data_IF_091506794561
#
_entry.id   IF_091506794561
#
_cell.length_a   1.000
_cell.length_b   1.000
_cell.length_c   1.000
_cell.angle_alpha   90.00
_cell.angle_beta   90.00
_cell.angle_gamma   90.00
#
_symmetry.space_group_name_H-M   'P 1'
#
loop_
_entity.id
_entity.type
_entity.pdbx_description
1 polymer ?
#
# COMPACT_ATOMS: atom_id res chain seq x y z
N UNK A 1 -6.60 -2.11 -8.12
CA UNK A 1 -5.54 -0.96 -8.90
C UNK A 1 -4.46 -1.73 -8.29
N UNK A 2 -3.42 -2.09 -9.37
CA UNK A 2 -2.53 -2.43 -8.92
C UNK A 2 -0.89 -1.32 -8.77
N UNK A 3 0.00 -1.81 -8.01
CA UNK A 3 0.72 -1.46 -7.79
C UNK A 3 2.01 -0.05 -9.04
N UNK A 4 2.05 0.92 -9.16
CA UNK A 4 2.64 1.42 -10.34
C UNK A 4 3.87 0.57 -10.31
N UNK A 5 4.95 0.16 -11.63
CA UNK A 5 6.05 -0.57 -11.51
C UNK A 5 7.31 0.78 -10.85
N UNK A 6 8.72 0.01 -10.82
CA UNK A 6 9.71 0.70 -9.88
C UNK A 6 9.89 2.28 -10.65
N UNK A 7 9.73 2.35 -11.83
CA UNK A 7 10.36 3.47 -12.80
C UNK A 7 8.73 4.91 -12.53
N UNK A 8 7.25 4.45 -11.97
CA UNK A 8 6.77 5.50 -11.29
C UNK A 8 6.86 5.62 -9.86
N UNK A 9 6.97 4.36 -8.93
CA UNK A 9 7.31 4.40 -7.66
C UNK A 9 8.68 3.63 -7.56
N UNK A 10 9.54 3.81 -7.12
CA UNK A 10 11.07 3.09 -6.54
C UNK A 10 10.75 2.86 -5.35
N UNK A 11 11.20 1.55 -5.55
CA UNK A 11 11.12 1.42 -4.18
C UNK A 11 12.41 1.92 -3.12
N UNK A 12 11.49 2.11 -1.79
CA UNK A 12 11.65 2.75 -0.26
C UNK A 12 12.31 2.17 0.45
N UNK A 13 12.97 2.52 1.31
CA UNK A 13 13.77 2.31 2.49
C UNK A 13 13.37 0.97 2.94
N UNK A 14 12.00 0.79 3.75
CA UNK A 14 11.76 -0.51 4.11
C UNK A 14 11.80 -1.49 2.95
N UNK A 15 11.77 -1.67 1.43
CA UNK A 15 11.95 -2.41 0.89
C UNK A 15 13.28 -2.95 0.28
N UNK A 16 13.96 -1.85 0.40
CA UNK A 16 15.87 -2.16 -0.14
C UNK A 16 16.12 -2.42 0.92
N UNK A 17 16.37 -2.01 2.25
CA UNK A 17 16.94 -2.41 3.38
C UNK A 17 16.45 -3.52 4.29
N UNK A 18 15.62 -3.59 4.17
CA UNK A 18 14.98 -4.43 5.29
C UNK A 18 14.16 -5.97 4.37
N UNK A 19 13.26 -5.98 3.50
CA UNK A 19 12.68 -7.02 3.19
C UNK A 19 13.85 -7.38 2.11
N UNK A 20 14.10 -6.66 1.31
CA UNK A 20 15.26 -7.69 0.12
C UNK A 20 16.33 -8.43 1.07
N UNK A 21 16.76 -7.97 1.74
CA UNK A 21 17.67 -8.35 2.51
C UNK A 21 17.25 -9.91 3.20
N UNK A 22 16.21 -9.86 3.95
CA UNK A 22 15.49 -10.93 4.31
C UNK A 22 15.06 -12.00 3.45
N UNK A 23 14.39 -11.12 2.42
CA UNK A 23 13.51 -12.51 1.01
C UNK A 23 15.22 -13.21 0.42
N UNK A 24 16.16 -12.69 -0.07
CA UNK A 24 17.40 -13.43 -0.55
C UNK A 24 18.06 -13.68 0.15
N UNK A 25 18.42 -13.73 1.83
CA UNK A 25 18.72 -14.62 2.79
C UNK A 25 18.13 -16.01 2.99
N UNK A 26 16.96 -15.91 2.71
CA UNK A 26 15.83 -17.09 2.91
C UNK A 26 15.21 -17.43 1.52
N UNK A 27 15.74 -17.26 0.60
CA UNK A 27 15.76 -17.99 -0.76
C UNK A 27 14.36 -17.69 -1.30
N UNK A 28 13.38 -16.72 -0.58
CA UNK A 28 12.26 -16.46 -1.03
C UNK A 28 11.97 -15.30 -2.18
N UNK A 29 13.10 -14.71 -2.72
CA UNK A 29 12.73 -13.75 -4.12
C UNK A 29 13.97 -14.01 -4.63
N UNK A 30 14.43 -13.92 -5.74
CA UNK A 30 16.00 -13.73 -6.92
C UNK A 30 16.24 -12.15 -7.05
N UNK A 31 17.64 -12.04 -7.40
CA UNK A 31 18.13 -10.89 -7.54
C UNK A 31 17.37 -10.23 -8.61
N UNK A 32 16.78 -10.89 -9.71
CA UNK A 32 16.31 -10.66 -10.93
C UNK A 32 14.92 -10.06 -10.57
N UNK A 33 14.25 -10.86 -9.66
CA UNK A 33 12.72 -10.17 -8.84
C UNK A 33 12.92 -9.25 -7.99
N UNK A 34 13.89 -9.35 -7.71
CA UNK A 34 14.24 -7.83 -6.64
C UNK A 34 14.53 -6.23 -7.64
N UNK A 35 15.74 -6.90 -8.64
CA UNK A 35 16.33 -5.66 -9.39
C UNK A 35 16.15 -6.18 -10.65
N UNK A 36 15.21 -6.24 -11.68
CA UNK A 36 15.59 -6.31 -13.03
C UNK A 36 16.39 -6.34 -13.61
N UNK A 37 16.73 -5.00 -13.30
CA UNK A 37 18.23 -4.55 -14.32
C UNK A 37 19.71 -4.95 -13.76
N UNK A 38 19.57 -5.52 -12.66
CA UNK A 38 21.01 -5.32 -12.30
C UNK A 38 21.55 -6.66 -12.50
N UNK A 39 20.61 -7.38 -13.65
CA UNK A 39 21.19 -9.03 -13.73
C UNK A 39 21.33 -8.99 -15.51
N UNK A 40 22.06 -9.76 -16.05
CA UNK A 40 21.53 -10.23 -17.29
C UNK A 40 20.42 -10.98 -17.60
N UNK A 41 20.19 -10.52 -18.51
CA UNK A 41 18.90 -11.47 -19.05
C UNK A 41 18.67 -12.67 -19.35
N UNK A 42 18.19 -13.70 -19.34
CA UNK A 42 17.86 -14.54 -18.97
C UNK A 42 17.12 -14.83 -20.93
N UNK A 43 17.18 -15.64 -21.47
CA UNK A 43 16.60 -15.76 -22.55
C UNK A 43 16.42 -17.54 -22.70
N UNK A 44 14.98 -17.00 -23.46
CA UNK A 44 14.28 -18.55 -23.72
C UNK A 44 14.59 -19.55 -25.09
N UNK A 45 14.29 -20.71 -25.11
CA UNK A 45 14.84 -21.23 -25.65
C UNK A 45 14.25 -20.98 -27.81
N UNK A 46 13.49 -20.18 -27.84
CA UNK A 46 13.55 -19.12 -29.10
C UNK A 46 14.89 -17.63 -29.19
N UNK A 47 15.72 -17.60 -27.89
CA UNK A 47 16.65 -16.32 -27.64
C UNK A 47 15.95 -15.24 -27.63
N UNK A 48 14.90 -14.93 -27.17
CA UNK A 48 13.86 -13.80 -26.75
C UNK A 48 14.09 -13.78 -25.22
N UNK A 49 14.62 -12.94 -24.41
CA UNK A 49 14.94 -12.31 -23.16
C UNK A 49 13.48 -12.86 -22.63
N UNK A 50 13.33 -13.43 -21.25
CA UNK A 50 12.58 -14.06 -20.18
C UNK A 50 11.84 -12.53 -19.14
N UNK A 51 11.43 -11.90 -19.32
CA UNK A 51 10.56 -10.95 -18.41
C UNK A 51 10.66 -11.24 -17.86
N UNK A 52 11.07 -10.46 -16.41
CA UNK A 52 10.96 -10.86 -15.17
C UNK A 52 10.41 -9.84 -14.65
N UNK A 53 9.16 -9.92 -13.74
CA UNK A 53 8.32 -8.71 -13.40
C UNK A 53 9.33 -8.30 -11.31
N UNK A 54 9.48 -6.94 -11.21
CA UNK A 54 9.58 -6.74 -10.12
C UNK A 54 8.86 -7.01 -9.55
N UNK A 55 8.79 -7.32 -7.98
CA UNK A 55 8.35 -7.27 -6.64
C UNK A 55 7.72 -6.30 -6.33
N UNK A 56 6.50 -5.82 -5.97
CA UNK A 56 6.03 -4.75 -5.26
C UNK A 56 5.79 -5.01 -4.23
N UNK A 57 6.28 -3.87 -2.98
CA UNK A 57 6.38 -4.08 -1.72
C UNK A 57 5.34 -4.85 -1.17
N UNK A 58 4.18 -4.85 -1.33
CA UNK A 58 2.83 -5.56 -1.14
C UNK A 58 3.12 -7.41 -1.27
N UNK A 59 3.44 -7.47 -2.71
CA UNK A 59 4.01 -9.06 -2.78
C UNK A 59 5.48 -9.59 -2.26
N UNK A 60 6.15 -8.84 -1.84
CA UNK A 60 7.52 -9.23 -1.29
C UNK A 60 7.34 -9.13 0.71
N UNK A 61 6.17 -8.44 1.07
CA UNK A 61 5.41 -8.89 2.20
C UNK A 61 4.54 -10.20 2.28
N UNK A 62 4.03 -10.72 1.02
CA UNK A 62 2.77 -11.27 0.98
C UNK A 62 4.02 -12.84 1.09
N UNK A 63 5.38 -12.87 0.14
CA UNK A 63 6.25 -14.12 0.46
C UNK A 63 6.76 -14.22 1.66
N UNK A 64 6.96 -13.01 2.81
CA UNK A 64 7.42 -13.12 3.52
C UNK A 64 6.44 -13.50 5.02
N UNK A 65 5.14 -13.28 4.84
CA UNK A 65 4.25 -13.27 5.62
C UNK A 65 3.93 -15.31 5.34
N UNK A 66 3.85 -15.64 4.09
CA UNK A 66 3.66 -17.14 3.89
C UNK A 66 4.80 -18.11 4.46
N UNK A 67 6.31 -17.34 4.31
CA UNK A 67 7.12 -17.85 5.18
C UNK A 67 6.86 -18.30 6.51
N UNK A 68 6.95 -16.66 7.31
CA UNK A 68 6.59 -17.07 8.90
C UNK A 68 5.21 -17.58 9.16
N UNK A 69 4.73 -18.07 8.50
CA UNK A 69 2.89 -18.38 8.94
C UNK A 69 2.59 -19.49 8.11
N UNK A 70 3.75 -20.51 7.43
CA UNK A 70 2.98 -21.59 6.52
C UNK A 70 2.10 -22.45 7.18
N UNK A 71 1.47 -22.70 8.07
CA UNK A 71 0.50 -23.14 8.94
C UNK A 71 -1.20 -22.30 8.63
N UNK A 72 -1.09 -21.11 8.03
CA UNK A 72 -2.55 -20.28 7.64
C UNK A 72 -2.88 -20.27 6.67
N UNK A 73 -3.75 -21.23 6.29
CA UNK A 73 -4.13 -21.29 5.08
C UNK A 73 -5.74 -20.51 5.31
N UNK A 74 -6.08 -20.31 3.64
CA UNK A 74 -7.31 -19.40 3.24
C UNK A 74 -7.09 -17.87 3.43
N UNK A 75 -6.30 -17.27 3.75
CA UNK A 75 -6.30 -15.91 3.68
C UNK A 75 -5.85 -15.67 2.31
N UNK A 76 -6.41 -15.37 1.60
CA UNK A 76 -5.92 -14.53 -0.18
C UNK A 76 -6.10 -12.65 0.61
N UNK A 77 -5.02 -12.21 0.04
CA UNK A 77 -4.66 -10.74 -0.08
C UNK A 77 -3.47 -10.89 -1.07
N UNK A 78 -4.20 -9.58 -1.73
CA UNK A 78 -3.44 -9.23 -2.93
C UNK A 78 -3.44 -7.42 -2.64
N UNK A 79 -1.74 -7.00 -3.56
CA UNK A 79 -1.65 -5.53 -2.97
C UNK A 79 -2.74 -4.88 -3.97
N UNK A 80 -2.92 -3.59 -3.32
CA UNK A 80 -3.78 -2.72 -3.94
C UNK A 80 -3.04 -1.27 -3.91
N UNK A 81 -3.43 -0.55 -4.86
CA UNK A 81 -2.70 1.15 -4.44
C UNK A 81 -3.80 1.81 -4.93
N UNK A 82 -4.87 1.85 -3.54
CA UNK A 82 -5.96 2.74 -3.91
C UNK A 82 -5.69 4.41 -3.55
N UNK A 83 -5.06 4.51 -2.40
CA UNK A 83 -4.92 5.43 -1.64
C UNK A 83 -3.98 6.40 -2.53
N UNK A 84 -2.70 5.95 -2.51
CA UNK A 84 -1.45 6.45 -3.48
C UNK A 84 -2.33 6.97 -5.00
N UNK A 85 -2.96 6.42 -5.83
CA UNK A 85 -3.29 6.32 -6.84
C UNK A 85 -5.13 7.37 -6.98
N UNK A 86 -5.60 7.89 -6.04
CA UNK A 86 -6.88 8.43 -5.81
C UNK A 86 -5.94 9.98 -5.40
N UNK A 87 -4.98 10.07 -4.49
CA UNK A 87 -4.20 11.23 -3.81
C UNK A 87 -3.10 11.96 -4.93
N UNK A 88 -2.60 11.03 -5.69
CA UNK A 88 -1.38 11.19 -6.28
C UNK A 88 -1.66 11.48 -8.00
N UNK A 89 -2.46 10.49 -8.83
CA UNK A 89 -3.14 10.47 -9.83
C UNK A 89 -4.34 11.57 -10.38
N UNK A 90 -5.55 11.51 -8.82
CA UNK A 90 -6.48 12.02 -8.97
C UNK A 90 -7.28 13.23 -8.31
N UNK A 91 -5.67 13.43 -7.66
CA UNK A 91 -5.72 15.05 -6.68
C UNK A 91 -6.68 14.89 -5.66
N UNK A 92 -7.48 13.43 -5.34
CA UNK A 92 -8.57 13.07 -4.13
C UNK A 92 -9.97 13.67 -5.25
N UNK A 93 -10.31 13.53 -6.35
CA UNK A 93 -11.41 13.22 -7.10
C UNK A 93 -11.68 12.09 -7.12
N UNK A 94 -12.72 11.79 -5.84
CA UNK A 94 -13.31 10.06 -5.57
C UNK A 94 -13.80 9.73 -6.85
N UNK A 95 -15.39 10.31 -7.41
CA UNK A 95 -15.86 10.55 -8.89
C UNK A 95 -15.39 10.01 -9.51
N UNK A 96 -14.15 10.93 -10.14
CA UNK A 96 -13.43 10.67 -11.15
C UNK A 96 -12.46 9.41 -11.36
N UNK A 97 -11.86 9.23 -9.80
CA UNK A 97 -11.28 7.98 -9.59
C UNK A 97 -12.12 6.63 -10.04
N UNK A 98 -13.06 6.58 -9.41
CA UNK A 98 -14.07 5.43 -9.22
C UNK A 98 -14.60 5.03 -11.28
N UNK A 99 -15.00 5.90 -11.24
CA UNK A 99 -15.50 6.22 -12.99
C UNK A 99 -13.81 5.80 -14.06
N UNK A 100 -12.69 6.51 -13.48
CA UNK A 100 -11.47 6.06 -14.50
C UNK A 100 -11.14 5.27 -14.72
N UNK A 101 -11.34 4.13 -13.18
CA UNK A 101 -10.89 2.97 -12.85
C UNK A 101 -11.50 1.94 -13.29
N UNK A 102 -13.02 1.97 -14.22
CA UNK A 102 -13.87 1.22 -13.73
C UNK A 102 -14.53 0.07 -12.74
N UNK A 103 -14.50 1.16 -11.42
CA UNK A 103 -14.58 0.52 -10.20
C UNK A 103 -16.20 1.01 -9.88
N UNK A 104 -17.02 1.60 -10.31
CA UNK A 104 -18.06 2.15 -9.79
C UNK A 104 -19.18 0.87 -9.10
N UNK A 105 -19.13 -0.21 -9.71
CA UNK A 105 -19.55 -0.98 -8.75
C UNK A 105 -18.72 -1.55 -7.56
N UNK A 106 -17.29 -1.52 -7.12
CA UNK A 106 -17.19 -1.71 -6.17
C UNK A 106 -16.79 -0.25 -5.70
N UNK A 107 -17.13 0.54 -5.63
CA UNK A 107 -17.39 2.15 -4.83
C UNK A 107 -16.84 1.93 -3.36
N UNK A 108 -18.50 1.49 -2.90
CA UNK A 108 -18.64 0.74 -1.48
C UNK A 108 -17.45 0.49 -0.62
N UNK A 109 -16.80 -0.38 -1.67
CA UNK A 109 -15.13 -1.11 -1.17
C UNK A 109 -14.32 -0.19 -1.05
N UNK A 110 -13.97 0.14 -1.95
CA UNK A 110 -12.91 1.50 -2.11
C UNK A 110 -13.29 2.90 -0.82
N UNK A 111 -14.31 2.99 -0.70
CA UNK A 111 -14.87 4.06 0.30
C UNK A 111 -14.12 3.64 1.35
N UNK A 112 -15.11 2.39 2.17
CA UNK A 112 -14.55 1.64 3.15
C UNK A 112 -13.04 0.93 3.47
N UNK A 113 -12.21 1.41 2.15
CA UNK A 113 -10.71 0.93 2.27
C UNK A 113 -10.28 2.13 2.64
N UNK A 114 -10.63 3.25 2.08
CA UNK A 114 -10.23 4.88 2.31
C UNK A 114 -10.54 4.90 3.83
N UNK A 115 -11.43 4.65 4.34
CA UNK A 115 -11.98 5.38 5.75
C UNK A 115 -10.86 4.59 6.60
N UNK A 116 -10.68 3.17 6.32
CA UNK A 116 -9.66 2.48 7.04
C UNK A 116 -8.59 2.77 7.43
N UNK A 117 -8.01 3.38 6.28
CA UNK A 117 -6.47 4.24 5.87
C UNK A 117 -6.34 5.54 6.72
N UNK A 118 -7.58 5.67 6.80
CA UNK A 118 -7.82 7.39 7.50
C UNK A 118 -7.51 7.39 9.21
N UNK A 119 -8.18 5.80 9.67
CA UNK A 119 -7.98 5.67 10.98
C UNK A 119 -6.50 4.55 11.34
N UNK A 120 -6.16 4.22 10.22
CA UNK A 120 -4.49 3.76 10.16
C UNK A 120 -3.47 5.00 10.68
N UNK A 121 -3.96 5.74 9.50
CA UNK A 121 -2.72 7.15 9.89
C UNK A 121 -3.09 7.53 11.00
N UNK A 122 -3.98 7.63 11.72
CA UNK A 122 -4.26 8.53 12.98
C UNK A 122 -3.50 7.26 14.45
N UNK A 123 -3.74 5.77 13.94
CA UNK A 123 -3.21 4.90 15.02
C UNK A 123 -1.39 4.93 15.06
N UNK A 124 -1.05 4.91 13.39
CA UNK A 124 0.30 5.26 13.18
C UNK A 124 0.95 6.61 13.53
N UNK A 125 0.53 7.40 13.52
CA UNK A 125 0.68 8.90 14.45
C UNK A 125 1.68 8.74 15.42
N UNK A 126 1.51 8.68 16.48
CA UNK A 126 2.24 8.29 17.56
C UNK A 126 3.91 7.38 17.29
N UNK A 127 3.59 6.57 16.33
CA UNK A 127 4.33 5.29 16.50
C UNK A 127 5.30 6.05 15.32
N UNK A 128 6.40 7.06 15.43
CA UNK A 128 7.00 7.74 14.23
C UNK A 128 8.73 6.67 14.79
N UNK A 129 9.20 6.20 13.09
CA UNK A 129 10.15 5.62 12.73
C UNK A 129 11.27 5.97 13.33
N UNK A 130 12.52 5.27 14.09
CA UNK A 130 13.55 5.78 14.12
C UNK A 130 14.87 6.46 12.87
N UNK A 131 15.38 7.57 13.18
CA UNK A 131 16.51 8.36 12.35
C UNK A 131 15.24 9.57 11.59
N UNK A 132 13.51 9.17 11.50
CA UNK A 132 12.33 10.69 10.77
C UNK A 132 12.54 11.39 12.30
N UNK A 133 12.24 12.99 11.67
CA UNK A 133 11.68 14.03 12.39
C UNK A 133 10.34 13.29 12.87
N UNK A 134 10.02 13.46 14.01
CA UNK A 134 8.75 13.24 14.71
C UNK A 134 7.48 14.26 14.38
N UNK A 135 7.85 15.37 14.23
CA UNK A 135 7.51 16.86 14.03
C UNK A 135 6.26 16.32 11.76
N UNK A 136 7.65 15.77 11.30
CA UNK A 136 7.86 15.96 10.04
C UNK A 136 6.72 14.40 10.04
N UNK A 137 6.83 13.40 10.45
CA UNK A 137 6.55 12.64 10.61
C UNK A 137 4.70 12.24 10.60
N UNK A 138 4.19 13.38 11.88
CA UNK A 138 2.83 13.73 12.29
C UNK A 138 2.33 14.78 11.21
N UNK A 139 2.76 15.52 10.48
CA UNK A 139 2.61 16.57 9.52
C UNK A 139 2.21 16.23 8.48
N UNK A 140 2.96 15.10 7.89
CA UNK A 140 2.29 13.96 6.57
C UNK A 140 1.69 12.78 6.84
N UNK A 141 1.32 12.22 8.04
CA UNK A 141 0.16 11.28 7.76
C UNK A 141 -1.08 12.44 8.20
N UNK A 142 -1.14 13.82 9.36
CA UNK A 142 -2.45 14.58 8.92
C UNK A 142 -2.89 14.74 7.43
N UNK A 143 -1.81 15.24 7.36
CA UNK A 143 -2.12 15.85 5.54
C UNK A 143 -2.52 14.67 4.72
N UNK A 144 -2.16 13.42 4.77
CA UNK A 144 -2.97 12.10 4.08
C UNK A 144 -4.42 12.24 4.65
N UNK A 145 -4.71 12.12 5.83
CA UNK A 145 -5.81 12.06 6.61
C UNK A 145 -7.11 13.07 5.99
N UNK A 146 -6.04 14.22 6.10
CA UNK A 146 -7.23 15.31 5.98
C UNK A 146 -8.03 15.51 4.43
N UNK A 147 -6.48 15.12 3.80
CA UNK A 147 -7.24 15.03 2.30
C UNK A 147 -8.12 13.83 1.93
N UNK A 148 -8.02 12.46 2.17
CA UNK A 148 -8.76 11.54 2.37
C UNK A 148 -9.80 11.90 3.20
N UNK A 149 -9.91 12.49 3.81
CA UNK A 149 -11.39 13.16 4.77
C UNK A 149 -12.24 13.55 3.78
N UNK A 150 -11.71 14.77 3.45
CA UNK A 150 -12.01 15.69 2.00
C UNK A 150 -13.06 15.03 1.08
N UNK A 151 -11.98 14.14 0.60
CA UNK A 151 -12.21 13.19 -0.66
C UNK A 151 -13.61 12.18 -0.42
N UNK A 152 -13.86 11.22 0.78
CA UNK A 152 -15.07 10.47 1.46
C UNK A 152 -15.58 11.59 1.39
N UNK A 153 -15.98 12.54 2.63
CA UNK A 153 -16.86 13.90 2.56
C UNK A 153 -17.32 14.32 1.48
N UNK A 154 -16.58 14.62 0.46
CA UNK A 154 -17.47 14.72 -0.75
C UNK A 154 -18.02 13.93 -1.06
N UNK A 155 -17.91 12.54 -0.92
CA UNK A 155 -19.18 11.64 -1.15
C UNK A 155 -20.41 11.47 -0.45
N UNK A 156 -19.95 11.12 0.37
CA UNK A 156 -20.89 10.89 2.11
C UNK A 156 -20.58 11.77 3.22
N UNK A 157 -20.70 12.24 3.63
CA UNK A 157 -20.74 13.26 4.55
C UNK A 157 -20.70 12.21 6.07
N UNK A 158 -21.96 12.29 5.82
CA UNK A 158 -22.67 11.58 7.23
C UNK A 158 -22.39 10.11 7.71
N UNK A 159 -22.24 9.10 6.68
CA UNK A 159 -21.42 8.28 7.41
C UNK A 159 -19.74 8.23 7.20
N UNK A 160 -19.13 9.18 6.53
CA UNK A 160 -17.55 9.89 6.82
C UNK A 160 -17.78 9.96 8.80
N UNK A 161 -18.33 11.14 8.84
CA UNK A 161 -18.63 11.72 9.77
C UNK A 161 -18.95 10.30 10.94
N UNK A 162 -19.81 9.70 10.76
CA UNK A 162 -20.59 8.98 11.79
C UNK A 162 -19.09 7.57 11.74
N UNK A 163 -18.70 7.01 11.33
CA UNK A 163 -17.55 6.11 10.87
C UNK A 163 -16.35 6.41 11.90
N UNK A 164 -16.09 7.78 11.75
CA UNK A 164 -15.12 8.26 12.79
C UNK A 164 -15.16 8.96 13.97
N UNK A 165 -16.37 9.28 14.02
CA UNK A 165 -17.02 9.51 15.55
C UNK A 165 -16.88 7.67 16.41
N UNK A 166 -17.21 7.41 15.63
CA UNK A 166 -17.67 5.09 16.31
C UNK A 166 -16.02 5.49 16.33
N UNK A 167 -15.44 5.73 15.81
CA UNK A 167 -13.60 4.89 16.28
C UNK A 167 -12.51 5.41 17.43
N UNK A 168 -13.24 7.02 17.13
CA UNK A 168 -12.88 7.81 18.34
C UNK A 168 -13.62 7.31 19.93
N UNK A 169 -14.53 6.39 19.91
CA UNK A 169 -15.18 5.72 21.06
C UNK A 169 -14.68 4.48 21.46
N UNK A 170 -13.82 3.80 20.56
CA UNK A 170 -13.21 2.43 20.76
C UNK A 170 -12.45 2.18 21.42
N UNK A 171 -12.43 1.44 23.20
CA UNK A 171 -11.82 1.66 23.98
C UNK A 171 -10.30 0.73 24.16
N UNK A 172 -9.72 0.25 23.08
CA UNK A 172 -8.26 -0.08 22.46
C UNK A 172 -7.72 0.75 22.25
N UNK A 173 -7.88 2.40 21.79
CA UNK A 173 -7.27 3.18 21.81
C UNK A 173 -6.42 3.95 23.08
N UNK A 174 -6.99 3.38 24.53
CA UNK A 174 -7.04 4.25 25.92
C UNK A 174 -5.76 2.78 26.20
N UNK A 175 -5.51 1.95 25.82
CA UNK A 175 -4.56 1.20 26.54
C UNK A 175 -3.09 1.42 25.86
#
# INVERSE_FOLDING_TARGET
VRAPGPEDLPPGPLARHRLDSILMERGLATAAELAPGSVEPEFDKFGKPIRVWPLALGDKLRRFFDSELPGVYGVRTSPAWIAGDLLLVFGGNFHKYVTSRDLTKQEGIVFRHLLRFILLCQEFEPHCPQGTDPEHWRDELKGFREQLTTSCRAVDPESTDSWLAQSEQDPLLDE
#
